data_IF_890911665552
#
_entry.id   IF_890911665552
#
_cell.length_a   1.000
_cell.length_b   1.000
_cell.length_c   1.000
_cell.angle_alpha   90.00
_cell.angle_beta   90.00
_cell.angle_gamma   90.00
#
_symmetry.space_group_name_H-M   'P 1'
#
loop_
_entity.id
_entity.type
_entity.pdbx_description
1 polymer ?
#
# COMPACT_ATOMS: atom_id res chain seq x y z
N UNK A 1 -25.80 -6.82 -26.80
CA UNK A 1 -24.06 -6.31 -27.22
C UNK A 1 -23.35 -7.17 -27.86
N UNK A 2 -23.33 -7.45 -29.32
CA UNK A 2 -22.72 -8.18 -30.21
C UNK A 2 -21.06 -7.98 -29.84
N UNK A 3 -20.11 -8.83 -29.80
CA UNK A 3 -18.53 -8.94 -29.46
C UNK A 3 -17.68 -8.76 -28.30
N UNK A 4 -18.62 -8.49 -27.08
CA UNK A 4 -17.77 -8.65 -25.60
C UNK A 4 -17.39 -9.83 -25.70
N UNK A 5 -18.02 -11.21 -25.51
CA UNK A 5 -17.12 -12.65 -25.54
C UNK A 5 -16.35 -12.91 -26.56
N UNK A 6 -15.86 -12.52 -27.92
CA UNK A 6 -15.07 -12.66 -28.67
C UNK A 6 -13.87 -11.90 -28.77
N UNK A 7 -13.65 -10.57 -27.69
CA UNK A 7 -12.63 -9.75 -27.24
C UNK A 7 -12.42 -10.48 -25.94
N UNK A 8 -12.81 -11.09 -25.01
CA UNK A 8 -12.25 -11.80 -23.52
C UNK A 8 -11.43 -12.96 -24.26
N UNK A 9 -11.91 -13.97 -25.34
CA UNK A 9 -11.47 -14.62 -25.57
C UNK A 9 -10.21 -14.77 -26.44
N UNK A 10 -9.60 -13.86 -26.69
CA UNK A 10 -8.44 -12.46 -27.04
C UNK A 10 -7.82 -12.23 -25.86
N UNK A 11 -7.86 -11.54 -24.98
CA UNK A 11 -7.79 -10.87 -23.79
C UNK A 11 -7.35 -11.67 -23.05
N UNK A 12 -7.78 -12.65 -22.47
CA UNK A 12 -7.63 -14.33 -21.68
C UNK A 12 -7.11 -14.90 -21.95
N UNK A 13 -6.50 -15.29 -23.42
CA UNK A 13 -6.06 -16.48 -23.88
C UNK A 13 -5.73 -17.61 -23.29
N UNK A 14 -6.17 -19.02 -23.33
CA UNK A 14 -6.88 -20.14 -22.80
C UNK A 14 -5.46 -20.90 -22.96
N UNK A 15 -4.46 -20.61 -22.55
CA UNK A 15 -3.01 -20.63 -22.80
C UNK A 15 -2.48 -21.87 -22.19
N UNK A 16 -2.71 -23.01 -22.08
CA UNK A 16 -1.72 -24.02 -20.85
C UNK A 16 -0.96 -23.56 -20.21
N UNK A 17 -0.26 -22.83 -19.12
CA UNK A 17 1.04 -22.58 -18.72
C UNK A 17 2.47 -23.13 -19.70
N UNK A 18 2.95 -22.66 -20.49
CA UNK A 18 4.06 -22.70 -21.55
C UNK A 18 5.02 -22.85 -20.23
N UNK A 19 5.42 -24.16 -20.27
CA UNK A 19 6.80 -25.00 -19.67
C UNK A 19 8.13 -24.05 -20.13
N UNK A 20 8.58 -22.96 -19.75
CA UNK A 20 9.54 -22.13 -19.73
C UNK A 20 10.84 -22.65 -18.79
N UNK A 21 11.98 -23.41 -19.29
CA UNK A 21 12.75 -24.20 -18.52
C UNK A 21 14.15 -23.26 -18.02
N UNK A 22 13.40 -22.96 -17.15
CA UNK A 22 14.48 -21.15 -16.15
C UNK A 22 15.90 -22.53 -15.48
N UNK A 23 16.35 -23.22 -16.27
CA UNK A 23 17.61 -23.64 -15.84
C UNK A 23 18.79 -23.15 -15.38
N UNK A 24 19.16 -23.08 -13.75
CA UNK A 24 20.58 -23.22 -13.00
C UNK A 24 20.17 -21.40 -12.39
N UNK A 25 19.62 -21.70 -11.00
CA UNK A 25 19.48 -20.36 -9.81
C UNK A 25 18.15 -21.16 -9.00
N UNK A 26 17.45 -21.67 -9.27
CA UNK A 26 16.33 -21.84 -8.42
C UNK A 26 15.99 -23.54 -7.65
N UNK A 27 16.55 -24.38 -7.69
CA UNK A 27 16.51 -25.43 -7.21
C UNK A 27 16.60 -26.03 -5.27
N UNK A 28 17.31 -24.57 -5.06
CA UNK A 28 16.75 -25.04 -3.09
C UNK A 28 16.07 -24.71 -2.49
N UNK A 29 14.92 -23.53 -3.69
CA UNK A 29 13.63 -23.18 -2.87
C UNK A 29 12.22 -24.17 -3.00
N UNK A 30 12.49 -24.69 -4.32
CA UNK A 30 11.18 -24.57 -4.95
C UNK A 30 10.99 -26.58 -4.45
N UNK A 31 11.45 -27.14 -3.37
CA UNK A 31 11.24 -28.07 -3.25
C UNK A 31 10.86 -28.21 -1.69
N UNK A 32 10.68 -26.91 -1.18
CA UNK A 32 10.41 -26.53 0.41
C UNK A 32 8.41 -25.96 0.26
N UNK A 33 8.33 -25.56 -0.92
CA UNK A 33 6.96 -24.44 -1.38
C UNK A 33 6.21 -25.59 -1.75
N UNK A 34 6.35 -27.18 -2.13
CA UNK A 34 5.19 -28.56 -2.56
C UNK A 34 5.15 -28.84 -1.20
N UNK A 35 4.82 -28.51 -0.13
CA UNK A 35 4.43 -28.93 1.16
C UNK A 35 3.83 -28.03 2.30
N UNK A 36 3.60 -26.86 1.72
CA UNK A 36 2.19 -25.72 2.29
C UNK A 36 1.20 -26.72 3.04
N UNK A 37 0.99 -26.26 3.90
CA UNK A 37 -0.46 -26.46 4.21
C UNK A 37 -1.66 -26.53 3.13
N UNK A 38 -2.40 -27.60 3.09
CA UNK A 38 -3.44 -27.72 1.82
C UNK A 38 -4.31 -26.10 2.19
N UNK A 39 -4.35 -25.73 1.14
CA UNK A 39 -4.96 -24.17 1.04
C UNK A 39 -6.83 -24.86 0.94
N UNK A 40 -7.91 -24.95 1.40
CA UNK A 40 -9.03 -24.78 1.06
C UNK A 40 -9.40 -23.39 0.52
N UNK A 41 -9.92 -23.88 -0.74
CA UNK A 41 -10.83 -22.70 -1.40
C UNK A 41 -12.20 -22.84 -1.16
N UNK A 42 -12.81 -22.16 -0.55
CA UNK A 42 -14.09 -21.88 0.05
C UNK A 42 -15.12 -20.92 -0.76
N UNK A 43 -15.93 -21.08 -0.96
CA UNK A 43 -17.73 -20.04 -1.34
C UNK A 43 -18.51 -19.78 -0.13
N UNK A 44 -18.22 -18.32 -0.48
CA UNK A 44 -18.71 -17.37 0.96
C UNK A 44 -20.23 -17.69 0.30
N UNK A 45 -21.23 -18.20 -0.63
CA UNK A 45 -22.29 -18.47 0.11
C UNK A 45 -22.78 -19.93 0.29
N UNK A 46 -21.64 -20.99 0.34
CA UNK A 46 -22.08 -22.32 0.86
C UNK A 46 -21.10 -22.48 2.08
N UNK A 47 -20.15 -21.38 2.39
CA UNK A 47 -19.74 -21.47 3.70
C UNK A 47 -19.67 -20.37 4.61
N UNK A 48 -21.26 -19.78 4.04
CA UNK A 48 -21.39 -18.66 4.76
C UNK A 48 -21.00 -18.09 6.39
N UNK A 49 -21.56 -19.03 7.30
CA UNK A 49 -21.65 -18.97 9.06
C UNK A 49 -19.55 -19.04 8.99
N UNK A 50 -18.88 -19.63 8.35
CA UNK A 50 -17.96 -19.47 8.34
C UNK A 50 -16.78 -18.53 8.39
N UNK A 51 -17.61 -18.06 6.89
CA UNK A 51 -17.05 -16.75 6.95
C UNK A 51 -17.61 -15.62 7.79
N UNK A 52 -18.38 -15.30 8.27
CA UNK A 52 -18.87 -14.16 9.12
C UNK A 52 -18.40 -14.19 10.60
N UNK A 53 -18.19 -15.82 10.79
CA UNK A 53 -17.44 -16.14 12.25
C UNK A 53 -16.35 -15.54 12.08
N UNK A 54 -15.02 -15.78 10.90
CA UNK A 54 -13.42 -15.71 10.71
C UNK A 54 -13.31 -13.57 10.31
N UNK A 55 -14.26 -13.58 9.66
CA UNK A 55 -14.49 -11.94 9.70
C UNK A 55 -14.44 -10.90 11.05
N UNK A 56 -15.71 -11.38 11.51
CA UNK A 56 -15.94 -10.93 12.84
C UNK A 56 -14.77 -11.23 14.42
N UNK A 57 -14.15 -12.60 14.08
CA UNK A 57 -13.03 -12.96 15.19
C UNK A 57 -11.92 -11.93 14.75
N UNK A 58 -11.61 -11.90 13.21
CA UNK A 58 -10.37 -11.38 12.42
C UNK A 58 -10.59 -9.40 12.68
N UNK A 59 -11.80 -9.12 13.04
CA UNK A 59 -11.57 -7.69 13.01
C UNK A 59 -11.64 -7.52 14.89
N UNK A 60 -12.30 -8.41 15.64
CA UNK A 60 -11.88 -8.12 16.86
C UNK A 60 -10.50 -8.26 17.60
N UNK A 61 -9.95 -9.38 16.73
CA UNK A 61 -8.80 -9.33 16.93
C UNK A 61 -7.53 -8.01 16.24
N UNK A 62 -7.91 -7.22 15.75
CA UNK A 62 -7.21 -5.94 15.25
C UNK A 62 -7.67 -5.13 15.90
N UNK A 63 -9.34 -4.94 16.14
CA UNK A 63 -9.68 -4.09 17.76
C UNK A 63 -8.73 -4.20 18.79
N UNK A 64 -8.21 -5.58 19.13
CA UNK A 64 -7.69 -5.23 20.80
C UNK A 64 -5.94 -5.23 20.46
N UNK A 65 -5.53 -4.46 19.44
CA UNK A 65 -3.73 -4.38 18.92
C UNK A 65 -4.10 -2.35 19.68
N UNK A 66 -2.93 -2.18 19.96
CA UNK A 66 -2.53 -1.25 20.14
C UNK A 66 -2.37 0.06 18.90
N UNK A 67 -3.03 0.93 18.81
CA UNK A 67 -2.44 1.98 17.57
C UNK A 67 -2.08 3.14 18.26
N UNK A 68 -1.72 4.04 17.79
CA UNK A 68 -1.69 5.71 17.51
C UNK A 68 -2.76 6.16 16.95
N UNK A 69 -3.63 6.28 16.99
CA UNK A 69 -5.13 6.53 15.98
C UNK A 69 -6.17 6.41 16.72
N UNK A 70 -6.95 7.17 16.87
CA UNK A 70 -8.40 7.07 17.48
C UNK A 70 -9.16 6.64 16.94
N UNK A 71 -10.12 5.95 17.84
CA UNK A 71 -10.83 4.98 17.80
C UNK A 71 -12.12 4.91 16.36
N UNK A 72 -12.53 6.32 16.58
CA UNK A 72 -13.32 6.61 15.26
C UNK A 72 -12.55 6.32 14.27
N UNK A 73 -11.26 6.22 13.88
CA UNK A 73 -10.67 6.06 12.93
C UNK A 73 -10.29 4.94 12.25
N UNK A 74 -10.31 4.09 12.89
CA UNK A 74 -10.13 2.10 13.42
C UNK A 74 -10.96 1.79 12.58
N UNK A 75 -12.46 2.17 12.75
CA UNK A 75 -13.33 1.52 12.30
C UNK A 75 -13.32 2.01 10.21
N UNK A 76 -12.70 3.06 10.05
CA UNK A 76 -12.43 3.56 8.42
C UNK A 76 -11.15 2.85 8.33
N UNK A 77 -10.37 2.06 8.97
CA UNK A 77 -8.73 1.88 8.66
C UNK A 77 -8.80 0.39 8.83
N UNK A 78 -9.84 -0.55 9.68
CA UNK A 78 -9.09 -1.74 9.88
C UNK A 78 -10.18 -2.84 8.89
N UNK A 79 -11.45 -2.45 8.53
CA UNK A 79 -12.17 -3.38 7.58
C UNK A 79 -10.93 -3.98 6.43
N UNK A 80 -10.45 -3.12 5.55
CA UNK A 80 -9.77 -3.58 4.66
C UNK A 80 -8.06 -4.63 4.84
N UNK A 81 -7.89 -4.29 6.39
CA UNK A 81 -6.79 -5.72 6.29
C UNK A 81 -8.00 -6.79 7.10
N UNK A 82 -9.07 -6.97 7.25
CA UNK A 82 -9.97 -7.85 6.96
C UNK A 82 -9.91 -8.80 5.89
N UNK A 83 -10.62 -7.56 4.84
CA UNK A 83 -10.51 -7.96 3.44
C UNK A 83 -9.12 -8.73 3.16
N UNK A 84 -7.79 -8.10 3.15
CA UNK A 84 -6.63 -8.12 3.05
C UNK A 84 -5.77 -8.66 4.19
N UNK A 85 -5.95 -10.05 4.80
CA UNK A 85 -5.04 -10.50 5.48
C UNK A 85 -3.72 -11.31 5.05
N UNK A 86 -3.05 -10.19 3.99
CA UNK A 86 -2.05 -9.53 3.41
C UNK A 86 -0.99 -10.42 3.62
N UNK A 87 -0.59 -11.05 4.09
CA UNK A 87 0.07 -12.25 3.48
C UNK A 87 0.23 -13.07 2.10
N UNK A 88 -0.87 -13.78 1.77
CA UNK A 88 -1.10 -14.33 1.04
C UNK A 88 -2.42 -13.63 -0.16
N UNK A 89 -2.78 -12.55 0.18
CA UNK A 89 -3.49 -11.78 -1.48
C UNK A 89 -4.94 -11.06 -0.54
N UNK A 90 -5.67 -11.21 -1.27
CA UNK A 90 -7.01 -10.66 -1.23
C UNK A 90 -8.31 -12.37 -0.36
N UNK A 91 -8.77 -12.11 0.46
CA UNK A 91 -9.69 -12.71 0.97
C UNK A 91 -9.18 -14.28 2.06
N UNK A 92 -7.62 -14.52 2.42
CA UNK A 92 -7.12 -15.10 2.54
C UNK A 92 -7.50 -15.07 4.53
N UNK A 93 -7.87 -16.56 5.58
CA UNK A 93 -8.48 -16.45 6.68
C UNK A 93 -7.35 -17.71 7.15
N UNK A 94 -7.72 -17.67 8.87
CA UNK A 94 -7.01 -18.75 9.34
C UNK A 94 -7.90 -19.66 10.46
N UNK A 95 -8.58 -20.78 10.07
CA UNK A 95 -9.56 -21.19 11.12
C UNK A 95 -8.60 -21.28 12.32
N UNK A 96 -9.69 -22.27 13.63
CA UNK A 96 -8.80 -22.43 14.86
C UNK A 96 -8.11 -23.22 14.73
N UNK A 97 -8.06 -24.46 13.84
CA UNK A 97 -6.83 -25.23 14.10
C UNK A 97 -5.23 -24.51 12.93
N UNK A 98 -5.31 -23.76 12.42
CA UNK A 98 -4.05 -22.85 11.56
C UNK A 98 -4.68 -23.31 10.30
N UNK A 99 -5.71 -24.02 9.92
CA UNK A 99 -5.86 -24.29 8.63
C UNK A 99 -5.89 -22.78 7.42
N UNK A 100 -5.15 -22.73 6.40
CA UNK A 100 -5.03 -21.81 5.20
C UNK A 100 -6.48 -21.42 5.05
N UNK A 101 -7.86 -20.68 4.97
CA UNK A 101 -8.76 -20.87 4.09
C UNK A 101 -8.64 -19.57 3.03
N UNK A 102 -9.05 -19.96 1.96
CA UNK A 102 -8.90 -18.47 0.77
C UNK A 102 -10.91 -18.61 0.43
N UNK A 103 -10.96 -17.51 0.26
CA UNK A 103 -12.30 -16.82 -0.21
C UNK A 103 -12.26 -15.91 -1.48
N UNK A 104 -11.99 -16.61 -2.34
CA UNK A 104 -11.83 -15.69 -3.35
C UNK A 104 -12.72 -14.30 -3.78
N UNK A 105 -13.90 -14.75 -3.29
CA UNK A 105 -14.69 -13.56 -3.57
C UNK A 105 -15.32 -12.58 -2.21
N UNK A 106 -14.15 -12.23 -1.63
CA UNK A 106 -14.38 -11.80 -0.26
C UNK A 106 -13.64 -10.27 -0.65
N UNK A 107 -14.65 -9.83 -1.36
CA UNK A 107 -15.22 -8.11 -1.38
C UNK A 107 -15.00 -7.35 0.03
N UNK A 108 -14.76 -6.02 -0.07
CA UNK A 108 -14.76 -4.55 1.19
C UNK A 108 -16.30 -4.72 1.61
N UNK A 109 -16.86 -5.14 0.57
CA UNK A 109 -18.67 -5.17 0.31
C UNK A 109 -18.93 -6.11 1.55
N UNK A 110 -18.63 -7.33 1.59
CA UNK A 110 -19.12 -8.58 1.75
C UNK A 110 -18.47 -8.56 3.58
N UNK A 111 -17.33 -8.00 3.45
CA UNK A 111 -16.29 -7.95 4.81
C UNK A 111 -17.56 -6.79 5.64
N UNK A 112 -17.87 -5.93 5.08
CA UNK A 112 -18.56 -4.89 5.95
C UNK A 112 -20.12 -5.23 5.99
N UNK A 113 -20.46 -5.76 5.12
CA UNK A 113 -22.06 -6.34 5.48
C UNK A 113 -22.21 -7.40 6.78
N UNK A 114 -21.05 -8.10 7.07
CA UNK A 114 -20.69 -8.98 8.46
C UNK A 114 -20.44 -8.08 9.27
N UNK A 115 -19.95 -7.14 8.93
CA UNK A 115 -19.44 -5.89 10.24
C UNK A 115 -20.32 -4.90 10.59
N UNK A 116 -21.11 -4.94 9.78
CA UNK A 116 -22.51 -4.18 10.11
C UNK A 116 -23.27 -4.59 11.12
N UNK A 117 -23.57 -6.08 11.36
CA UNK A 117 -24.56 -6.80 12.18
C UNK A 117 -23.65 -6.45 13.67
N UNK A 118 -22.55 -5.95 13.87
CA UNK A 118 -21.74 -6.13 14.92
C UNK A 118 -21.99 -4.96 15.51
N UNK A 119 -21.27 -3.69 14.25
CA UNK A 119 -21.61 -2.45 14.80
C UNK A 119 -22.46 -1.44 13.17
N UNK A 120 -23.29 -1.20 13.92
CA UNK A 120 -24.01 -0.33 12.62
C UNK A 120 -23.19 0.54 11.88
N UNK A 121 -22.35 1.11 12.77
CA UNK A 121 -21.78 2.48 11.84
C UNK A 121 -20.68 1.83 11.13
N UNK A 122 -20.44 1.19 10.81
CA UNK A 122 -19.69 -0.01 9.72
C UNK A 122 -20.63 -0.25 8.46
N UNK A 123 -21.82 0.12 8.17
CA UNK A 123 -22.33 0.46 6.97
C UNK A 123 -21.16 0.80 5.38
N UNK A 124 -21.35 -0.36 4.60
CA UNK A 124 -20.39 -0.19 3.31
C UNK A 124 -19.88 1.51 2.91
N UNK A 125 -21.99 2.15 2.80
CA UNK A 125 -21.53 3.31 2.10
C UNK A 125 -21.06 4.64 3.18
N UNK A 126 -21.61 4.21 4.22
CA UNK A 126 -20.86 4.99 5.07
C UNK A 126 -19.07 5.25 5.78
N UNK A 127 -19.21 3.81 5.66
CA UNK A 127 -17.42 3.83 5.50
C UNK A 127 -16.43 4.10 4.57
N UNK A 128 -17.05 4.21 3.10
CA UNK A 128 -16.56 4.17 1.96
C UNK A 128 -16.88 6.04 2.00
N UNK A 129 -17.88 6.64 2.60
CA UNK A 129 -17.83 7.92 2.70
C UNK A 129 -17.09 8.46 3.56
N UNK A 130 -17.04 8.45 4.65
CA UNK A 130 -16.31 8.95 5.70
C UNK A 130 -14.60 8.76 5.42
N UNK A 131 -14.41 7.72 4.79
CA UNK A 131 -12.83 7.49 4.35
C UNK A 131 -12.74 8.78 2.96
N UNK A 132 -13.47 8.98 2.39
CA UNK A 132 -13.37 9.92 1.29
C UNK A 132 -13.30 11.03 1.76
N UNK A 133 -14.63 11.42 2.61
CA UNK A 133 -14.35 12.86 3.68
C UNK A 133 -12.94 13.39 4.19
N UNK A 134 -12.36 11.70 4.70
CA UNK A 134 -11.18 12.04 5.20
C UNK A 134 -9.88 12.49 4.25
N UNK A 135 -9.47 11.52 3.36
CA UNK A 135 -8.38 11.90 2.46
C UNK A 135 -8.98 13.66 1.71
N UNK A 136 -10.22 14.08 1.46
CA UNK A 136 -10.64 15.09 0.54
C UNK A 136 -10.24 16.31 1.79
N UNK A 137 -10.51 16.03 3.30
CA UNK A 137 -10.65 17.28 3.72
C UNK A 137 -8.83 17.64 4.56
N UNK A 138 -8.43 16.51 4.40
CA UNK A 138 -6.87 16.61 4.54
C UNK A 138 -5.94 17.68 3.14
N UNK A 139 -6.40 16.92 1.66
CA UNK A 139 -5.68 17.56 0.80
C UNK A 139 -6.04 18.94 0.46
N UNK A 140 -7.36 19.19 1.00
CA UNK A 140 -7.74 20.96 1.02
C UNK A 140 -7.42 21.50 1.75
N UNK A 141 -6.97 20.82 2.90
CA UNK A 141 -6.15 21.46 4.15
C UNK A 141 -4.47 21.96 3.86
N UNK A 142 -4.35 20.62 3.45
CA UNK A 142 -2.44 20.88 2.85
C UNK A 142 -2.47 21.83 1.70
N UNK A 143 -3.27 21.89 0.66
CA UNK A 143 -3.54 22.62 -0.27
C UNK A 143 -3.55 23.94 -0.12
N UNK A 144 -4.17 24.98 1.17
CA UNK A 144 -4.85 25.66 1.34
C UNK A 144 -3.45 26.70 2.53
N UNK A 145 -2.68 25.40 2.70
CA UNK A 145 -1.88 26.11 3.77
C UNK A 145 -0.17 26.11 3.71
N UNK A 146 -0.23 25.22 2.07
CA UNK A 146 1.39 24.77 1.60
C UNK A 146 2.52 25.79 0.98
N UNK A 147 1.67 27.40 1.02
CA UNK A 147 2.65 28.25 0.83
C UNK A 147 3.11 28.71 2.00
N UNK A 148 2.80 28.63 3.63
CA UNK A 148 3.26 28.89 4.19
C UNK A 148 4.61 28.08 4.52
N UNK A 149 5.17 28.72 5.39
CA UNK A 149 6.85 28.18 5.53
C UNK A 149 6.51 27.25 6.85
N UNK A 150 5.81 26.73 7.57
CA UNK A 150 5.15 25.65 8.43
C UNK A 150 3.78 25.44 8.77
N UNK A 151 3.68 24.57 8.88
CA UNK A 151 2.11 23.88 9.21
C UNK A 151 2.02 23.04 10.19
N UNK A 152 0.99 23.29 10.99
CA UNK A 152 0.62 23.05 12.11
C UNK A 152 -0.26 21.25 11.73
N UNK A 153 -0.28 20.28 11.98
CA UNK A 153 -0.87 19.08 11.62
C UNK A 153 -1.99 19.01 12.82
N UNK A 154 -2.70 19.61 11.71
CA UNK A 154 -4.23 19.77 12.54
C UNK A 154 -5.22 19.93 11.41
N UNK A 155 -6.63 19.33 11.23
CA UNK A 155 -7.30 19.45 10.23
C UNK A 155 -8.50 18.99 11.11
N UNK A 156 -9.37 20.32 11.12
CA UNK A 156 -10.41 20.89 11.64
C UNK A 156 -10.33 20.50 12.82
N UNK A 157 -9.04 20.90 13.62
CA UNK A 157 -9.24 20.64 15.36
C UNK A 157 -8.63 19.07 15.72
N UNK A 158 -8.34 18.24 14.72
CA UNK A 158 -7.68 17.15 15.19
C UNK A 158 -6.84 16.36 14.35
N UNK A 159 -5.90 15.51 14.96
CA UNK A 159 -4.52 15.33 14.42
C UNK A 159 -4.97 14.52 12.94
N UNK A 160 -4.39 14.91 11.74
CA UNK A 160 -4.28 14.09 10.21
C UNK A 160 -4.42 12.76 10.55
N UNK A 161 -6.17 12.40 9.86
CA UNK A 161 -6.31 10.83 9.98
C UNK A 161 -6.69 10.29 10.89
N UNK A 162 -6.77 10.89 12.44
CA UNK A 162 -6.89 10.59 13.57
C UNK A 162 -4.72 10.15 14.39
N UNK A 163 -4.42 10.45 13.93
CA UNK A 163 -3.19 9.44 14.58
C UNK A 163 -2.52 10.57 15.71
N UNK A 164 -2.72 10.08 16.47
CA UNK A 164 -2.20 10.87 17.62
C UNK A 164 -1.25 11.43 17.90
N UNK A 165 0.16 10.48 17.65
CA UNK A 165 1.33 11.09 17.83
C UNK A 165 1.24 12.48 17.03
N UNK A 166 0.84 12.50 16.25
CA UNK A 166 0.68 14.21 15.54
C UNK A 166 0.03 15.06 15.85
N UNK A 167 -0.80 14.63 17.29
CA UNK A 167 -1.40 15.96 17.71
C UNK A 167 -0.78 17.25 18.51
N UNK A 168 -0.76 19.03 17.97
CA UNK A 168 -0.02 19.92 18.09
C UNK A 168 1.47 20.06 17.43
N UNK A 169 1.49 19.18 16.67
CA UNK A 169 3.06 18.89 16.10
C UNK A 169 3.06 20.33 14.76
N UNK A 170 4.05 20.49 14.79
CA UNK A 170 4.42 21.81 14.16
C UNK A 170 5.21 21.21 12.66
N UNK A 171 5.45 21.33 11.42
CA UNK A 171 6.66 20.72 10.12
C UNK A 171 6.77 22.13 9.69
N UNK A 172 7.98 21.75 9.33
CA UNK A 172 8.44 22.65 8.04
C UNK A 172 7.81 22.06 6.77
N UNK A 173 7.01 23.03 5.79
CA UNK A 173 5.92 22.89 5.61
C UNK A 173 6.49 22.27 3.61
N UNK A 174 7.96 22.11 3.46
CA UNK A 174 8.42 22.15 2.18
C UNK A 174 8.97 21.10 2.55
N UNK A 175 9.88 20.47 3.30
CA UNK A 175 10.18 19.37 3.52
C UNK A 175 9.00 18.13 3.83
N UNK A 176 7.91 18.51 4.76
CA UNK A 176 6.89 17.74 4.74
C UNK A 176 6.28 17.25 3.35
N UNK A 177 5.58 18.40 2.72
CA UNK A 177 5.65 18.17 0.89
C UNK A 177 6.34 16.94 0.35
N UNK A 178 7.76 17.68 0.81
CA UNK A 178 8.56 16.99 -0.13
C UNK A 178 8.33 15.20 0.10
N UNK A 179 7.94 14.84 1.25
CA UNK A 179 8.10 13.72 1.84
C UNK A 179 6.72 13.01 1.07
N UNK A 180 5.63 13.90 0.97
CA UNK A 180 4.22 13.63 0.61
C UNK A 180 4.16 12.94 -1.32
N UNK A 181 5.17 13.73 -1.85
CA UNK A 181 5.45 14.10 -3.03
C UNK A 181 6.15 12.74 -3.79
N UNK A 182 7.12 12.53 -2.75
CA UNK A 182 8.13 11.57 -3.25
C UNK A 182 7.16 10.04 -2.87
N UNK A 183 6.19 9.78 -1.47
CA UNK A 183 5.64 8.70 -1.35
C UNK A 183 4.22 8.50 -2.46
N UNK A 184 3.75 10.20 -2.78
CA UNK A 184 2.76 9.98 -3.79
C UNK A 184 2.87 9.55 -5.26
N UNK A 185 4.17 9.25 -5.53
CA UNK A 185 4.84 8.94 -6.62
C UNK A 185 5.31 7.29 -6.85
N UNK A 186 5.64 6.93 -5.64
CA UNK A 186 6.96 5.95 -5.86
C UNK A 186 5.83 4.59 -6.46
N UNK A 187 4.47 5.04 -6.21
CA UNK A 187 3.77 3.85 -6.37
C UNK A 187 2.78 3.53 -7.76
N UNK A 188 3.30 4.84 -8.69
CA UNK A 188 2.69 5.00 -9.89
C UNK A 188 3.74 4.47 -10.72
N UNK A 189 2.85 3.72 -11.96
CA UNK A 189 3.38 2.25 -13.02
C UNK A 189 4.39 3.01 -13.79
N UNK A 190 4.39 4.25 -14.41
CA UNK A 190 5.39 5.18 -14.86
C UNK A 190 6.40 5.52 -14.93
N UNK A 191 6.37 6.07 -13.21
CA UNK A 191 7.31 6.21 -12.10
C UNK A 191 8.54 5.25 -11.95
N UNK A 192 7.89 3.80 -11.63
CA UNK A 192 8.14 2.61 -11.50
C UNK A 192 9.24 1.95 -12.50
N UNK A 193 8.54 2.57 -13.97
CA UNK A 193 8.91 2.01 -15.42
C UNK A 193 10.21 2.77 -15.78
N UNK A 194 9.98 4.15 -15.23
CA UNK A 194 11.32 4.99 -15.24
C UNK A 194 12.52 4.73 -14.86
N UNK A 195 11.94 4.17 -13.34
CA UNK A 195 13.43 4.31 -12.55
C UNK A 195 13.74 3.08 -13.06
N UNK A 196 12.96 2.26 -13.73
CA UNK A 196 14.00 0.91 -14.28
C UNK A 196 14.57 1.82 -15.08
N UNK A 197 14.37 1.83 -16.29
CA UNK A 197 15.31 2.55 -17.28
C UNK A 197 16.69 3.19 -17.31
N UNK A 198 16.28 4.08 -15.27
CA UNK A 198 17.37 4.98 -15.07
C UNK A 198 18.74 4.14 -14.05
N UNK A 199 17.65 3.10 -13.19
CA UNK A 199 18.25 2.42 -12.58
C UNK A 199 18.95 0.83 -13.16
N UNK A 200 19.94 0.90 -14.01
CA UNK A 200 19.79 -0.48 -14.23
C UNK A 200 20.03 -1.52 -13.65
N UNK A 201 20.86 -1.56 -12.52
CA UNK A 201 21.11 -2.50 -11.36
C UNK A 201 20.57 -2.06 -10.70
N UNK A 202 20.50 -3.08 -9.47
CA UNK A 202 21.01 -3.06 -7.87
C UNK A 202 22.23 -2.79 -7.58
N UNK A 203 21.97 -2.84 -6.27
CA UNK A 203 23.26 -1.81 -5.61
C UNK A 203 24.40 -3.13 -5.44
N UNK A 204 23.72 -4.82 -5.59
CA UNK A 204 24.77 -5.85 -5.75
C UNK A 204 25.57 -5.61 -7.48
N UNK A 205 25.08 -4.95 -8.25
CA UNK A 205 24.93 -4.58 -9.70
C UNK A 205 24.44 -5.51 -10.18
N UNK A 206 23.43 -6.27 -9.97
CA UNK A 206 22.79 -7.81 -10.77
C UNK A 206 21.39 -6.67 -11.41
N UNK A 207 20.72 -7.13 -12.51
CA UNK A 207 19.62 -6.53 -13.18
C UNK A 207 18.59 -5.83 -12.39
N UNK A 208 17.82 -4.93 -12.25
CA UNK A 208 17.17 -4.11 -11.27
C UNK A 208 15.69 -4.10 -12.06
N UNK A 209 15.12 -4.64 -11.26
CA UNK A 209 13.25 -5.15 -11.52
C UNK A 209 12.33 -4.77 -10.38
N UNK A 210 11.62 -3.65 -10.90
CA UNK A 210 10.24 -3.74 -9.64
C UNK A 210 9.17 -4.15 -10.74
N UNK A 211 7.89 -4.81 -10.18
CA UNK A 211 6.86 -5.13 -10.34
C UNK A 211 6.08 -4.04 -10.34
N UNK A 212 4.73 -3.87 -10.89
CA UNK A 212 4.01 -2.92 -10.62
C UNK A 212 2.74 -3.18 -11.71
N UNK A 213 1.61 -2.33 -11.69
CA UNK A 213 0.69 -1.86 -12.20
C UNK A 213 0.05 -0.20 -12.12
N UNK A 214 -1.25 -0.41 -12.96
CA UNK A 214 -1.80 0.78 -12.93
C UNK A 214 -3.35 0.59 -12.38
N UNK A 215 -4.11 1.62 -11.28
CA UNK A 215 -4.65 1.41 -10.64
C UNK A 215 -5.98 2.14 -11.25
N UNK A 216 -7.07 1.84 -12.14
CA UNK A 216 -7.53 2.19 -13.20
C UNK A 216 -8.97 2.22 -12.51
N UNK A 217 -10.27 3.32 -13.14
CA UNK A 217 -11.79 3.28 -13.13
C UNK A 217 -11.85 2.34 -14.04
N UNK A 218 -13.00 1.60 -13.58
CA UNK A 218 -13.87 0.69 -14.41
C UNK A 218 -15.25 1.01 -13.94
N UNK A 219 -15.73 0.69 -15.37
CA UNK A 219 -17.67 0.28 -15.11
C UNK A 219 -17.64 -0.98 -14.66
N UNK A 220 -18.68 -0.83 -13.40
CA UNK A 220 -18.45 -2.46 -12.50
C UNK A 220 -19.59 -3.37 -13.41
N UNK A 221 -20.60 -2.85 -13.83
CA UNK A 221 -21.36 -3.95 -14.71
C UNK A 221 -20.72 -4.38 -15.63
N UNK A 222 -19.92 -3.56 -16.37
CA UNK A 222 -19.30 -4.55 -17.90
C UNK A 222 -17.85 -5.46 -17.29
N UNK A 223 -17.69 -4.37 -16.30
CA UNK A 223 -16.04 -5.53 -15.70
C UNK A 223 -16.66 -6.99 -14.94
N UNK A 224 -17.67 -6.61 -14.04
CA UNK A 224 -18.14 -8.15 -13.81
C UNK A 224 -18.33 -9.07 -14.89
N UNK A 225 -19.48 -8.55 -16.14
CA UNK A 225 -19.35 -9.08 -17.30
C UNK A 225 -18.39 -9.90 -17.77
N UNK A 226 -17.12 -9.25 -17.89
CA UNK A 226 -15.98 -10.23 -18.42
C UNK A 226 -15.09 -11.29 -17.53
N UNK A 227 -15.46 -11.45 -16.64
CA UNK A 227 -15.22 -12.37 -15.71
C UNK A 227 -14.19 -11.94 -15.29
N UNK A 228 -12.93 -11.03 -15.63
CA UNK A 228 -11.60 -10.36 -14.93
C UNK A 228 -11.89 -10.49 -13.40
N UNK A 229 -11.45 -11.80 -12.66
CA UNK A 229 -11.70 -12.26 -11.22
C UNK A 229 -10.82 -11.12 -10.56
N UNK A 230 -9.45 -11.12 -11.05
CA UNK A 230 -8.27 -10.91 -10.93
C UNK A 230 -7.50 -9.92 -11.51
N UNK A 231 -7.37 -9.21 -12.10
CA UNK A 231 -7.01 -8.40 -13.41
C UNK A 231 -5.28 -8.17 -12.40
N UNK A 232 -5.06 -7.97 -11.40
CA UNK A 232 -3.86 -8.47 -10.83
C UNK A 232 -2.82 -8.82 -10.84
N UNK A 233 -3.92 -10.76 -11.05
CA UNK A 233 -3.05 -12.01 -11.32
C UNK A 233 -1.70 -12.00 -12.48
N UNK A 234 -2.39 -11.53 -13.48
CA UNK A 234 -1.73 -11.78 -14.90
C UNK A 234 -1.39 -10.50 -15.18
N UNK A 235 -0.23 -10.28 -15.82
CA UNK A 235 0.42 -9.40 -16.94
C UNK A 235 -0.45 -8.81 -18.28
N UNK A 236 -1.18 -7.57 -18.29
CA UNK A 236 -1.80 -7.09 -19.28
C UNK A 236 -1.30 -6.30 -19.83
N UNK A 237 -0.88 -6.62 -21.30
CA UNK A 237 -0.17 -5.70 -22.49
C UNK A 237 -1.14 -4.27 -22.97
N UNK A 238 -0.36 -3.41 -22.96
CA UNK A 238 -1.15 -2.40 -23.46
C UNK A 238 -2.01 -2.54 -24.38
N UNK A 239 -2.19 -3.55 -25.38
CA UNK A 239 -3.12 -3.82 -26.04
C UNK A 239 -4.77 -4.64 -25.79
N UNK A 240 -3.95 -5.38 -24.68
CA UNK A 240 -5.42 -5.79 -23.58
C UNK A 240 -6.43 -4.51 -22.56
N UNK A 241 -5.31 -3.69 -22.39
CA UNK A 241 -5.76 -2.49 -21.87
C UNK A 241 -6.98 -1.34 -22.75
N UNK A 242 -6.24 -1.32 -23.98
CA UNK A 242 -7.01 -0.33 -25.14
C UNK A 242 -7.90 -1.33 -25.16
N UNK A 243 -8.33 -2.55 -25.85
CA UNK A 243 -9.20 -3.15 -26.19
C UNK A 243 -10.60 -3.44 -24.92
N UNK A 244 -9.94 -3.21 -23.69
CA UNK A 244 -11.01 -2.97 -22.32
C UNK A 244 -10.94 -1.51 -22.30
N UNK A 245 -10.64 -0.60 -22.57
CA UNK A 245 -11.03 0.70 -22.68
C UNK A 245 -12.43 0.85 -24.08
N UNK A 246 -11.45 0.22 -25.04
CA UNK A 246 -12.84 0.02 -26.33
C UNK A 246 -14.48 -0.27 -25.93
N UNK A 247 -14.78 -1.65 -25.29
CA UNK A 247 -15.52 -2.28 -25.08
C UNK A 247 -16.30 -1.14 -23.81
N UNK A 248 -15.53 -0.29 -23.05
CA UNK A 248 -15.73 0.37 -22.20
C UNK A 248 -15.74 -0.06 -20.76
N UNK A 249 -15.04 -0.97 -20.21
CA UNK A 249 -14.75 -1.75 -18.81
C UNK A 249 -14.06 -0.80 -18.44
N UNK A 250 -12.73 -0.23 -18.51
CA UNK A 250 -12.02 0.69 -18.43
C UNK A 250 -12.74 2.28 -18.75
N UNK A 251 -12.81 2.91 -18.15
CA UNK A 251 -12.85 3.91 -17.68
C UNK A 251 -12.57 5.03 -18.51
N UNK A 252 -12.17 6.32 -19.94
CA UNK A 252 -11.89 6.81 -20.53
C UNK A 252 -11.47 8.08 -20.26
N UNK A 253 -12.54 9.14 -19.76
CA UNK A 253 -12.40 10.55 -19.39
C UNK A 253 -11.66 10.43 -18.07
N UNK A 254 -10.92 10.98 -17.92
CA UNK A 254 -9.82 11.71 -16.55
C UNK A 254 -10.66 12.68 -16.12
N UNK A 255 -11.61 13.22 -16.29
CA UNK A 255 -12.62 14.60 -16.06
C UNK A 255 -14.10 14.32 -15.76
N UNK A 256 -14.25 12.84 -15.73
CA UNK A 256 -15.31 12.79 -15.72
C UNK A 256 -15.73 12.63 -13.80
N UNK A 257 -17.01 12.40 -13.53
CA UNK A 257 -17.32 12.06 -11.77
C UNK A 257 -17.38 10.91 -11.86
N UNK A 258 -16.72 9.84 -11.23
CA UNK A 258 -17.01 8.83 -11.36
C UNK A 258 -17.40 7.93 -10.10
N UNK A 259 -18.19 7.57 -9.86
CA UNK A 259 -18.83 6.96 -8.10
C UNK A 259 -19.02 5.62 -7.84
N UNK A 260 -19.24 5.30 -7.11
CA UNK A 260 -19.70 3.72 -6.64
C UNK A 260 -20.95 4.08 -6.62
N UNK A 261 -22.04 3.02 -6.59
CA UNK A 261 -21.80 1.90 -7.07
C UNK A 261 -21.53 1.46 -8.39
N UNK A 262 -21.44 2.52 -9.29
CA UNK A 262 -21.46 2.96 -10.94
C UNK A 262 -20.25 1.93 -11.70
N UNK A 263 -19.13 2.29 -10.64
CA UNK A 263 -17.57 2.48 -10.87
C UNK A 263 -17.20 1.85 -9.74
N UNK A 264 -16.13 1.27 -9.75
CA UNK A 264 -15.15 1.22 -9.07
C UNK A 264 -13.47 0.96 -9.48
N UNK A 265 -12.69 0.82 -8.59
CA UNK A 265 -11.30 0.64 -9.16
C UNK A 265 -10.67 -0.74 -8.85
N UNK A 266 -9.49 -1.15 -9.61
CA UNK A 266 -9.02 -2.00 -10.25
C UNK A 266 -7.69 -2.12 -10.42
N UNK A 267 -7.06 -2.74 -9.85
CA UNK A 267 -5.48 -2.82 -10.25
C UNK A 267 -5.27 -3.90 -11.23
N UNK A 268 -4.65 -3.36 -12.71
CA UNK A 268 -4.32 -4.13 -13.38
C UNK A 268 -2.60 -4.17 -13.72
N UNK A 269 -2.36 -5.28 -13.34
CA UNK A 269 -0.55 -5.64 -13.53
C UNK A 269 -0.09 -5.67 -15.19
N UNK A 270 1.20 -4.88 -14.77
CA UNK A 270 1.88 -4.36 -16.11
C UNK A 270 3.10 -4.96 -16.06
N UNK A 271 3.58 -5.63 -14.84
CA UNK A 271 4.75 -6.71 -14.84
C UNK A 271 4.97 -7.35 -13.49
N UNK A 272 5.19 -8.66 -13.50
CA UNK A 272 5.40 -9.23 -12.80
C UNK A 272 6.69 -8.96 -11.91
N UNK A 273 6.53 -9.55 -10.27
CA UNK A 273 7.66 -9.22 -9.85
C UNK A 273 7.03 -8.60 -8.14
N UNK A 274 7.68 -8.18 -7.38
CA UNK A 274 7.86 -7.49 -6.45
C UNK A 274 7.42 -6.32 -6.19
N UNK A 275 7.00 -5.48 -5.32
CA UNK A 275 6.94 -3.81 -5.75
C UNK A 275 8.05 -3.01 -4.56
N UNK A 276 7.84 -1.78 -4.77
CA UNK A 276 8.61 -1.57 -3.27
C UNK A 276 8.07 -1.40 -2.08
N UNK A 277 9.18 -1.10 -0.95
CA UNK A 277 8.56 -0.88 0.23
C UNK A 277 8.26 -0.26 1.23
N UNK A 278 7.19 0.11 1.98
CA UNK A 278 6.92 1.02 2.07
C UNK A 278 7.97 1.71 3.56
N UNK A 279 8.05 1.04 4.36
CA UNK A 279 8.95 0.89 5.30
C UNK A 279 10.52 1.27 5.34
N UNK A 280 11.32 0.85 4.09
CA UNK A 280 12.23 1.30 3.51
C UNK A 280 12.03 2.62 2.72
N UNK A 281 10.51 2.93 1.66
CA UNK A 281 10.61 4.23 1.41
C UNK A 281 10.74 5.31 2.34
N UNK A 282 10.35 5.41 3.89
CA UNK A 282 9.94 6.12 4.66
C UNK A 282 11.37 5.85 5.39
N UNK A 283 12.43 5.30 5.63
CA UNK A 283 13.98 5.54 6.07
C UNK A 283 14.30 5.96 5.33
N UNK A 284 14.19 6.01 3.77
CA UNK A 284 15.06 6.85 3.08
C UNK A 284 15.03 8.29 2.77
N UNK A 285 13.13 8.65 3.24
CA UNK A 285 12.66 9.98 3.08
C UNK A 285 13.50 10.82 4.19
N UNK A 286 13.06 9.91 5.43
CA UNK A 286 13.90 10.54 6.83
C UNK A 286 15.39 10.46 6.38
N UNK A 287 15.81 9.57 5.82
CA UNK A 287 17.89 9.88 6.02
C UNK A 287 18.31 10.87 5.23
N UNK A 288 17.48 11.62 3.60
CA UNK A 288 17.65 11.95 2.77
C UNK A 288 17.16 13.51 3.05
N UNK A 289 16.05 13.59 4.23
CA UNK A 289 15.28 15.29 3.98
C UNK A 289 14.91 14.85 5.24
N UNK A 290 15.05 14.49 6.34
CA UNK A 290 14.46 14.67 8.17
C UNK A 290 13.16 14.44 8.30
N UNK A 291 12.92 14.20 9.62
CA UNK A 291 11.38 14.12 10.05
C UNK A 291 10.43 14.59 9.63
N UNK A 292 10.18 15.80 9.21
CA UNK A 292 8.98 16.28 8.89
C UNK A 292 8.57 15.57 7.40
N UNK A 293 9.60 15.19 6.65
CA UNK A 293 9.67 14.93 5.33
C UNK A 293 9.06 13.01 5.46
N UNK A 294 9.75 12.47 6.19
CA UNK A 294 8.89 11.07 7.36
C UNK A 294 7.54 11.32 7.72
N UNK A 295 7.10 12.50 7.83
CA UNK A 295 6.07 12.36 8.54
C UNK A 295 4.95 12.57 7.39
N UNK A 296 5.86 13.55 6.38
CA UNK A 296 4.82 13.99 4.99
C UNK A 296 4.34 12.43 4.02
N UNK A 297 5.63 12.13 3.91
CA UNK A 297 5.82 10.12 3.30
C UNK A 297 4.57 9.56 3.94
N UNK A 298 4.91 8.92 5.17
CA UNK A 298 4.14 8.66 6.20
C UNK A 298 2.15 9.03 5.96
N UNK A 299 2.29 10.05 5.95
CA UNK A 299 0.51 10.42 6.34
C UNK A 299 0.41 10.54 4.40
N UNK A 300 1.17 10.63 3.47
CA UNK A 300 0.68 10.15 2.03
C UNK A 300 0.67 8.28 2.13
N UNK A 301 1.27 7.75 2.20
CA UNK A 301 0.82 6.11 2.61
C UNK A 301 -0.67 5.44 2.99
N UNK A 302 -0.83 6.49 4.19
CA UNK A 302 -1.80 6.63 4.49
C UNK A 302 -3.26 7.11 3.72
N UNK A 303 -3.40 8.23 2.94
CA UNK A 303 -3.96 8.24 2.00
C UNK A 303 -4.16 6.96 0.79
N UNK A 304 -2.83 6.65 0.90
CA UNK A 304 -3.29 5.40 -0.53
C UNK A 304 -3.79 4.67 0.07
N UNK A 305 -3.60 4.03 1.33
CA UNK A 305 -4.54 3.26 2.33
C UNK A 305 -5.78 3.43 2.26
N UNK A 306 -6.46 5.07 2.36
CA UNK A 306 -7.57 5.06 2.51
C UNK A 306 -8.52 5.66 1.22
N UNK A 307 -7.55 5.80 0.26
CA UNK A 307 -7.98 6.26 -1.13
C UNK A 307 -8.76 4.93 -2.12
N UNK A 308 -8.57 3.67 -1.47
CA UNK A 308 -8.66 2.22 -1.54
C UNK A 308 -10.48 1.96 -1.14
N UNK A 309 -11.63 1.89 -1.95
CA UNK A 309 -12.60 1.46 -1.72
C UNK A 309 -13.39 2.90 -1.25
N UNK A 310 -13.33 4.27 -2.26
CA UNK A 310 -14.42 5.12 -2.12
C UNK A 310 -15.20 5.54 -2.80
N UNK A 311 -16.26 6.09 -2.10
CA UNK A 311 -17.82 6.66 -2.83
C UNK A 311 -17.29 7.64 -4.34
N UNK A 312 -16.21 8.79 -3.99
CA UNK A 312 -15.66 9.44 -5.51
C UNK A 312 -14.89 8.97 -5.42
N UNK A 313 -14.09 8.23 -6.83
CA UNK A 313 -13.00 7.99 -6.96
C UNK A 313 -12.36 8.85 -7.88
N UNK A 314 -11.28 9.13 -7.57
CA UNK A 314 -10.04 9.78 -8.20
C UNK A 314 -9.35 8.91 -9.05
N UNK A 315 -9.35 10.10 -10.50
CA UNK A 315 -8.57 9.16 -11.55
C UNK A 315 -6.80 9.38 -10.86
N UNK A 316 -6.45 7.69 -11.32
CA UNK A 316 -4.98 7.39 -10.91
C UNK A 316 -4.80 7.63 -9.57
N UNK A 317 -5.89 7.18 -8.70
CA UNK A 317 -5.61 7.28 -7.34
C UNK A 317 -5.60 9.18 -6.52
N UNK A 318 -6.05 9.05 -5.45
CA UNK A 318 -5.78 10.37 -4.72
C UNK A 318 -4.44 10.88 -4.37
N UNK A 319 -3.58 9.49 -3.54
CA UNK A 319 -2.22 10.12 -3.39
C UNK A 319 -2.02 10.30 -4.43
N UNK A 320 -1.36 9.74 -5.66
CA UNK A 320 -0.85 10.55 -6.72
C UNK A 320 -1.59 12.06 -7.32
N UNK A 321 -3.06 12.11 -7.74
CA UNK A 321 -3.14 13.09 -7.45
C UNK A 321 -3.04 14.58 -7.05
N UNK A 322 -2.82 14.06 -5.88
CA UNK A 322 -2.32 15.09 -4.47
C UNK A 322 -0.80 15.37 -5.05
N UNK A 323 0.12 14.59 -4.71
CA UNK A 323 1.32 14.73 -4.92
C UNK A 323 1.38 15.58 -6.25
N UNK A 324 0.52 15.51 -7.61
CA UNK A 324 0.52 16.19 -8.55
C UNK A 324 0.33 17.77 -8.42
N UNK A 325 -1.18 17.78 -7.41
CA UNK A 325 -1.46 19.03 -7.32
C UNK A 325 0.10 19.52 -6.27
N UNK A 326 0.54 19.18 -5.44
CA UNK A 326 1.81 19.54 -4.79
C UNK A 326 2.46 20.50 -5.43
N UNK A 327 2.98 19.17 -6.63
CA UNK A 327 4.05 19.82 -7.07
C UNK A 327 3.70 20.87 -8.07
N UNK A 328 2.24 21.38 -8.77
CA UNK A 328 1.85 21.90 -9.80
C UNK A 328 1.89 23.21 -8.65
N UNK A 329 1.52 23.56 -7.59
CA UNK A 329 1.59 24.46 -6.28
C UNK A 329 3.38 24.97 -6.23
N UNK A 330 4.20 24.32 -6.17
CA UNK A 330 5.11 24.51 -6.13
C UNK A 330 5.95 25.12 -7.61
N UNK A 331 5.70 24.41 -8.66
CA UNK A 331 5.75 25.09 -9.75
C UNK A 331 5.67 26.58 -10.00
N UNK A 332 4.07 27.08 -9.32
CA UNK A 332 3.21 28.36 -9.76
C UNK A 332 4.66 29.24 -8.45
N UNK A 333 5.03 28.68 -7.49
CA UNK A 333 5.54 29.26 -6.14
C UNK A 333 7.33 29.56 -6.58
N UNK A 334 7.86 28.64 -7.03
CA UNK A 334 9.28 28.57 -7.22
C UNK A 334 9.90 28.49 -9.07
N UNK A 335 8.83 27.63 -9.90
CA UNK A 335 9.12 28.07 -11.20
C UNK A 335 9.97 26.97 -11.30
N UNK A 336 10.05 25.76 -10.40
CA UNK A 336 10.28 24.65 -10.49
C UNK A 336 9.01 23.53 -9.91
N UNK A 337 9.64 22.71 -10.18
CA UNK A 337 8.99 21.21 -9.21
C UNK A 337 9.64 21.18 -7.79
N UNK A 338 9.11 20.89 -6.81
CA UNK A 338 9.03 20.48 -5.73
C UNK A 338 10.38 19.55 -5.62
N UNK A 339 9.63 18.56 -5.65
CA UNK A 339 10.98 17.44 -6.38
C UNK A 339 11.07 16.69 -7.33
N UNK A 340 12.49 16.78 -8.17
CA UNK A 340 12.54 16.27 -9.85
C UNK A 340 12.24 14.92 -9.45
N UNK A 341 11.96 14.43 -10.71
CA UNK A 341 11.61 12.78 -11.25
C UNK A 341 12.83 12.31 -10.71
N UNK A 342 13.81 12.34 -10.82
CA UNK A 342 16.06 11.87 -10.28
C UNK A 342 15.55 11.61 -8.89
N UNK A 343 15.01 12.39 -7.93
CA UNK A 343 14.75 11.59 -6.65
C UNK A 343 13.31 10.69 -6.70
N UNK A 344 12.53 10.42 -6.80
CA UNK A 344 11.52 9.81 -6.87
C UNK A 344 11.95 8.74 -7.70
N UNK A 345 12.85 8.45 -8.57
CA UNK A 345 13.88 7.28 -8.89
C UNK A 345 14.84 6.75 -8.23
N UNK A 346 15.69 7.61 -7.29
CA UNK A 346 16.40 6.89 -6.62
C UNK A 346 15.41 6.64 -5.49
N UNK A 347 14.07 6.73 -4.51
CA UNK A 347 13.49 6.44 -3.72
C UNK A 347 13.10 5.17 -3.86
N UNK A 348 12.62 4.61 -5.66
CA UNK A 348 11.92 3.23 -5.65
C UNK A 348 13.04 2.45 -5.95
N UNK A 349 14.30 3.21 -6.53
CA UNK A 349 15.44 2.31 -6.59
C UNK A 349 15.82 1.91 -5.20
N UNK A 350 16.40 2.88 -4.47
CA UNK A 350 16.16 2.26 -3.01
C UNK A 350 15.09 1.31 -2.18
N UNK A 351 14.04 1.95 -2.37
CA UNK A 351 12.70 1.15 -1.68
C UNK A 351 12.07 -0.36 -2.63
N UNK A 352 12.91 -0.40 -3.52
CA UNK A 352 12.21 -1.59 -4.47
C UNK A 352 12.87 -3.05 -3.78
N UNK A 353 11.93 -4.42 -2.98
CA UNK A 353 12.04 -5.55 -2.07
C UNK A 353 13.24 -5.87 -2.74
N UNK A 354 13.05 -6.45 -4.73
CA UNK A 354 14.31 -7.01 -4.52
C UNK A 354 15.70 -6.20 -5.29
N UNK A 355 15.94 -5.03 -4.99
CA UNK A 355 17.19 -4.19 -4.80
C UNK A 355 17.97 -5.06 -3.86
N UNK A 356 19.14 -4.96 -3.53
CA UNK A 356 20.07 -5.44 -2.27
C UNK A 356 20.52 -4.68 -1.08
N UNK A 357 20.58 -5.35 -0.35
CA UNK A 357 19.88 -6.67 0.20
C UNK A 357 19.10 -6.91 -0.30
N UNK A 358 17.97 -8.29 -0.14
CA UNK A 358 16.71 -7.83 -0.50
C UNK A 358 15.85 -8.04 0.76
N UNK A 359 15.05 -7.24 0.56
CA UNK A 359 14.05 -7.15 1.69
C UNK A 359 12.34 -8.01 1.23
N UNK A 360 11.92 -8.68 1.96
CA UNK A 360 10.40 -8.82 1.37
C UNK A 360 9.53 -8.75 2.36
N UNK A 361 9.11 -7.27 2.45
CA UNK A 361 8.30 -7.14 3.15
C UNK A 361 6.98 -6.05 3.31
N UNK A 362 6.57 -5.88 3.11
CA UNK A 362 5.52 -4.46 2.82
C UNK A 362 4.36 -4.55 4.33
N UNK A 363 4.45 -2.88 4.36
CA UNK A 363 3.28 -2.35 5.49
C UNK A 363 2.24 -2.05 4.74
N UNK A 364 1.41 -1.15 5.64
CA UNK A 364 -0.46 -0.07 5.55
C UNK A 364 0.32 0.76 6.14
N UNK A 365 -0.76 1.64 6.24
CA UNK A 365 -0.91 2.41 7.60
C UNK A 365 -0.99 2.04 8.79
N UNK A 366 -1.98 1.14 8.61
CA UNK A 366 -2.11 0.34 9.98
C UNK A 366 -1.01 -0.10 10.36
N UNK A 367 -0.09 -0.80 9.96
CA UNK A 367 1.00 -1.47 10.57
C UNK A 367 1.90 -0.14 11.44
N UNK A 368 2.17 0.92 10.36
CA UNK A 368 3.04 2.11 10.91
C UNK A 368 2.31 2.49 11.76
N UNK A 369 1.24 2.83 12.11
CA UNK A 369 0.86 3.29 13.41
C UNK A 369 0.34 2.37 14.47
N UNK A 370 0.80 0.79 14.40
CA UNK A 370 0.73 -0.42 15.35
C UNK A 370 2.22 -0.05 16.49
N UNK A 371 1.47 0.04 17.59
CA UNK A 371 2.43 -0.56 18.42
C UNK A 371 2.47 -1.90 18.53
N UNK A 372 3.82 -2.65 17.90
CA UNK A 372 4.05 -3.91 18.06
C UNK A 372 4.40 -4.40 19.29
N UNK A 373 4.53 -5.32 19.90
CA UNK A 373 4.45 -6.28 21.12
C UNK A 373 5.69 -5.84 21.50
N UNK A 374 6.19 -5.49 22.30
CA UNK A 374 7.28 -4.95 23.23
C UNK A 374 8.23 -3.52 22.56
N UNK A 375 7.19 -2.50 21.51
CA UNK A 375 7.48 -1.63 21.44
C UNK A 375 6.75 -0.23 22.49
N UNK A 376 7.71 0.72 22.27
CA UNK A 376 7.08 1.82 23.39
C UNK A 376 6.27 2.90 22.31
N UNK A 377 6.75 3.02 20.87
CA UNK A 377 6.30 3.42 19.44
C UNK A 377 5.63 2.89 18.57
N UNK A 378 4.98 3.68 17.73
CA UNK A 378 5.03 3.07 17.12
C UNK A 378 5.63 2.90 15.98
N UNK A 379 5.69 1.87 15.29
CA UNK A 379 6.27 0.96 13.81
C UNK A 379 7.28 2.77 13.20
N UNK A 380 6.00 3.61 12.66
CA UNK A 380 6.88 4.66 11.79
C UNK A 380 7.92 5.41 12.75
N UNK A 381 8.02 5.76 13.82
CA UNK A 381 8.53 5.78 15.10
C UNK A 381 9.96 5.42 15.11
N UNK A 382 9.87 3.71 15.37
CA UNK A 382 10.23 3.26 15.64
C UNK A 382 11.59 3.10 14.04
N UNK A 383 11.09 3.41 13.05
CA UNK A 383 12.14 3.58 12.08
C UNK A 383 12.84 5.21 11.83
N UNK A 384 12.22 5.93 13.03
CA UNK A 384 13.09 7.44 12.90
C UNK A 384 14.12 7.30 14.00
N UNK A 385 14.05 6.26 15.01
CA UNK A 385 14.65 6.09 15.76
C UNK A 385 16.11 5.33 14.86
N UNK A 386 15.94 4.83 14.02
CA UNK A 386 16.98 3.92 13.19
C UNK A 386 17.51 5.17 12.43
N UNK A 387 17.59 6.15 11.98
CA UNK A 387 17.59 7.45 11.04
C UNK A 387 18.85 8.27 11.87
N UNK A 388 17.75 8.60 13.56
CA UNK A 388 18.63 8.92 14.32
C UNK A 388 20.08 8.28 15.26
N UNK A 389 20.20 7.42 14.80
CA UNK A 389 20.81 6.71 15.19
C UNK A 389 20.80 5.76 16.98
N UNK A 390 19.79 5.83 16.94
CA UNK A 390 19.08 5.37 18.29
C UNK A 390 18.78 3.82 18.68
N UNK A 391 18.89 3.60 19.82
CA UNK A 391 18.38 1.98 20.17
C UNK A 391 17.07 1.91 19.26
N UNK A 392 17.13 0.90 18.05
CA UNK A 392 15.24 0.64 17.79
C UNK A 392 15.10 -0.40 18.76
N UNK A 393 13.56 -0.90 18.64
CA UNK A 393 12.45 -2.05 19.53
C UNK A 393 12.70 -3.42 18.70
N UNK A 394 13.55 -4.19 19.32
CA UNK A 394 13.28 -5.69 18.87
C UNK A 394 12.21 -6.08 18.51
N UNK A 395 11.24 -5.85 17.74
CA UNK A 395 10.34 -5.93 17.21
C UNK A 395 10.03 -7.15 15.83
N UNK A 396 8.99 -7.60 15.78
CA UNK A 396 8.48 -8.14 14.22
C UNK A 396 7.74 -7.28 13.52
N UNK A 397 8.18 -6.92 12.24
CA UNK A 397 7.74 -5.94 11.31
C UNK A 397 7.09 -6.94 10.23
N UNK A 398 6.81 -6.29 9.45
CA UNK A 398 5.74 -7.40 7.79
C UNK A 398 4.62 -8.32 8.55
N UNK A 399 3.87 -8.18 9.33
CA UNK A 399 2.50 -8.78 9.93
C UNK A 399 3.27 -9.74 10.77
N UNK A 400 4.33 -9.13 11.66
CA UNK A 400 5.11 -9.99 12.50
C UNK A 400 5.89 -11.13 12.06
N UNK A 401 6.49 -10.82 10.56
CA UNK A 401 7.46 -12.01 10.23
C UNK A 401 8.61 -11.70 10.29
N UNK A 402 9.35 -10.31 10.04
CA UNK A 402 10.84 -10.12 9.96
C UNK A 402 11.18 -9.07 11.15
N UNK A 403 12.24 -10.18 11.69
CA UNK A 403 13.01 -9.27 12.97
C UNK A 403 13.81 -8.16 12.37
N UNK A 404 13.34 -7.35 13.87
CA UNK A 404 13.90 -5.75 13.23
C UNK A 404 15.83 -5.71 13.06
N UNK A 405 16.44 -6.62 13.68
CA UNK A 405 17.49 -7.46 13.24
C UNK A 405 17.99 -7.07 11.89
N UNK A 406 17.16 -8.12 11.30
CA UNK A 406 17.15 -8.64 9.57
C UNK A 406 16.53 -7.47 9.15
N UNK A 407 15.91 -6.86 9.50
CA UNK A 407 15.30 -5.67 8.03
C UNK A 407 16.31 -4.32 8.61
N UNK A 408 16.52 -3.60 9.43
CA UNK A 408 16.95 -2.54 10.08
C UNK A 408 18.43 -3.32 9.55
N UNK A 409 19.39 -3.68 9.66
CA UNK A 409 20.22 -4.26 9.44
C UNK A 409 20.87 -4.22 7.74
N UNK A 410 19.34 -4.92 6.91
CA UNK A 410 19.12 -4.74 5.30
C UNK A 410 18.90 -3.04 4.75
N UNK A 411 18.17 -2.55 5.39
CA UNK A 411 17.64 -0.72 5.28
C UNK A 411 19.15 -0.26 5.48
N UNK A 412 20.41 -0.42 6.51
CA UNK A 412 21.67 -0.10 6.84
C UNK A 412 22.01 0.01 5.56
N UNK A 413 22.54 -1.46 5.36
CA UNK A 413 23.46 -1.45 3.88
C UNK A 413 22.91 -0.90 2.90
N UNK A 414 21.08 -0.50 2.40
CA UNK A 414 21.32 0.45 1.46
C UNK A 414 21.33 1.79 1.30
N UNK A 415 20.85 2.16 2.90
CA UNK A 415 21.49 3.24 2.98
C UNK A 415 22.92 4.14 3.00
N UNK A 416 24.29 3.20 3.33
CA UNK A 416 25.15 2.91 2.91
C UNK A 416 25.56 2.92 2.06
N UNK A 417 25.04 2.26 0.90
CA UNK A 417 25.38 2.01 -0.73
C UNK A 417 24.55 3.22 -1.30
N UNK A 418 23.16 3.99 -1.24
CA UNK A 418 22.98 5.04 -1.56
C UNK A 418 23.62 6.55 -1.17
N UNK A 419 24.98 6.31 0.09
CA UNK A 419 25.14 7.55 0.14
C UNK A 419 24.80 8.40 1.17
N UNK A 420 23.99 7.49 1.91
CA UNK A 420 23.46 8.47 3.22
C UNK A 420 23.89 7.83 4.26
N UNK A 421 24.50 8.41 4.90
CA UNK A 421 25.56 7.67 6.45
C UNK A 421 24.41 7.82 7.73
N UNK A 422 23.93 6.65 7.83
CA UNK A 422 23.58 6.43 9.45
C UNK A 422 24.02 5.24 10.52
N UNK A 423 24.18 5.73 11.38
CA UNK A 423 25.03 5.04 12.41
C UNK A 423 24.32 3.32 12.01
N UNK A 424 24.85 2.40 12.30
CA UNK A 424 24.71 0.92 12.15
C UNK A 424 23.52 1.02 13.65
N UNK A 425 22.64 -0.23 13.24
CA UNK A 425 21.38 -0.35 13.91
C UNK A 425 21.60 -1.04 15.37
N UNK A 426 20.74 -0.30 16.34
CA UNK A 426 21.43 -0.96 17.74
C UNK A 426 19.80 -1.42 18.42
N UNK A 427 19.79 -2.68 18.67
CA UNK A 427 18.72 -3.18 19.33
C UNK A 427 18.42 -2.78 20.75
N UNK A 428 16.93 -2.45 20.81
CA UNK A 428 16.69 -2.74 22.44
C UNK A 428 16.02 -4.13 22.87
N UNK A 429 16.84 -4.85 23.21
CA UNK A 429 16.59 -5.76 23.96
C UNK A 429 15.67 -5.93 24.88
N UNK A 430 14.43 -5.89 24.97
CA UNK A 430 12.87 -6.68 25.48
C UNK A 430 13.94 -7.21 27.00
N UNK A 431 13.76 -6.42 28.45
CA UNK A 431 14.34 -7.38 29.43
C UNK A 431 12.82 -8.47 29.31
N UNK A 432 13.59 -9.61 29.20
CA UNK A 432 12.88 -10.86 28.99
C UNK A 432 12.62 -10.63 30.99
N UNK A 433 11.25 -10.74 30.59
CA UNK A 433 10.18 -11.03 32.09
C UNK A 433 11.22 -12.23 33.09
N UNK A 434 11.89 -12.17 33.57
CA UNK A 434 12.16 -13.64 34.37
C UNK A 434 11.26 -13.93 35.36
#
# INVERSE_FOLDING_TARGET
MPGLPEVLDRAVGRDTPGRWDSRDGDRAGRRERERGPAVRVMDIRRDREVFERLTALDYDFLLSQNFSVTPRVLGDLLPQSVVGRAQNGHGWFTDEFGTSLQFPDATFERVLSVLERVDPNLRGLQVRERRGALVVRFGQWLLAGCDQPRLRLEVDGAPPLGVEFLAGHEVDTRAFCTGMVLAGFMDDWQHRRTAMMQHKRTFAGHPFNVGGGDILIVDRAKFELCGLADPGATVLEEDHLRELRDVGVICRDPRAAYRFPDHDQAYFRRRLGDGVCDDLALIWVAASYGYDALLGAFLMDGIDTYDKYLLDLTWGGYDTWLAGRIQDRFMDLDERPLVSDERIFDLIHFAAKRNDPIVNLSSSHRRLVQYEPGATVPTVLNHWRLVLGEPVHDIKLGYARVPAEEFYGAAWRRLEAAGLPVPAPKLLRSRRDG
#
